data_IF_464113888510
#
_entry.id   IF_464113888510
#
_cell.length_a   1.000
_cell.length_b   1.000
_cell.length_c   1.000
_cell.angle_alpha   90.00
_cell.angle_beta   90.00
_cell.angle_gamma   90.00
#
_symmetry.space_group_name_H-M   'P 1'
#
loop_
_entity.id
_entity.type
_entity.pdbx_description
1 polymer ?
#
# COMPACT_ATOMS: atom_id res chain seq x y z
N UNK A 1 -5.27 -12.01 -8.22
CA UNK A 1 -6.11 -10.84 -8.49
C UNK A 1 -5.36 -9.96 -9.66
N UNK A 2 -5.87 -9.18 -10.08
CA UNK A 2 -4.84 -7.75 -10.80
C UNK A 2 -5.62 -6.73 -10.79
N UNK A 3 -4.37 -5.75 -10.09
CA UNK A 3 -4.92 -4.93 -9.46
C UNK A 3 -4.52 -3.54 -10.69
N UNK A 4 -4.90 -2.16 -10.80
CA UNK A 4 -3.99 -1.01 -11.32
C UNK A 4 -3.88 -0.16 -10.11
N UNK A 5 -2.81 0.17 -10.26
CA UNK A 5 -1.90 1.19 -9.70
C UNK A 5 -1.61 2.54 -10.59
N UNK A 6 -1.42 3.40 -9.63
CA UNK A 6 -1.04 5.02 -10.64
C UNK A 6 0.24 5.20 -9.74
N UNK A 7 1.24 5.29 -10.31
CA UNK A 7 2.18 6.03 -9.78
C UNK A 7 2.77 7.64 -10.23
N UNK A 8 2.57 8.74 -8.91
CA UNK A 8 2.83 9.89 -9.27
C UNK A 8 4.57 10.11 -8.98
N UNK A 9 5.61 10.22 -9.69
CA UNK A 9 6.45 10.81 -9.29
C UNK A 9 6.62 12.21 -8.22
N UNK A 10 7.33 12.46 -7.49
CA UNK A 10 7.59 13.66 -6.54
C UNK A 10 8.64 15.06 -7.44
N UNK A 11 8.26 15.98 -7.16
CA UNK A 11 9.62 16.69 -7.31
C UNK A 11 11.02 16.84 -6.32
N UNK A 12 10.44 16.83 -5.40
CA UNK A 12 11.51 16.46 -3.78
C UNK A 12 12.41 14.94 -4.26
N UNK A 13 12.30 14.14 -5.47
CA UNK A 13 12.38 12.98 -5.47
C UNK A 13 11.73 11.48 -4.81
N UNK A 14 11.48 10.30 -5.23
CA UNK A 14 11.18 9.71 -4.81
C UNK A 14 9.48 9.43 -5.78
N UNK A 15 9.07 8.80 -5.13
CA UNK A 15 7.02 8.66 -6.31
C UNK A 15 6.30 7.77 -5.12
N UNK A 16 5.13 8.50 -5.10
CA UNK A 16 3.84 7.98 -4.66
C UNK A 16 3.69 6.80 -5.71
N UNK A 17 2.54 5.98 -4.63
CA UNK A 17 2.29 4.93 -5.85
C UNK A 17 0.46 4.61 -4.65
N UNK A 18 -0.48 4.29 -5.84
CA UNK A 18 -1.95 3.86 -4.86
C UNK A 18 -2.94 2.96 -5.98
N UNK A 19 -3.94 2.90 -5.36
CA UNK A 19 -4.53 1.70 -5.89
C UNK A 19 -6.08 2.42 -6.15
N UNK A 20 -6.55 3.25 -7.16
CA UNK A 20 -7.98 3.60 -7.44
C UNK A 20 -8.86 2.65 -7.30
N UNK A 21 -8.99 1.12 -7.42
CA UNK A 21 -9.74 0.38 -6.89
C UNK A 21 -9.70 0.17 -5.29
N UNK A 22 -9.06 0.38 -4.51
CA UNK A 22 -8.97 0.40 -3.25
C UNK A 22 -8.60 1.85 -2.42
N UNK A 23 -9.73 2.71 -2.19
CA UNK A 23 -9.44 3.98 -1.92
C UNK A 23 -8.96 3.57 -0.37
N UNK A 24 -8.19 4.82 -0.07
CA UNK A 24 -6.84 4.34 0.90
C UNK A 24 -5.96 3.80 1.02
N UNK A 25 -5.53 2.73 -0.18
CA UNK A 25 -4.50 1.81 -0.40
C UNK A 25 -3.65 2.99 -1.19
N UNK A 26 -2.58 3.65 -0.48
CA UNK A 26 -1.17 4.24 -1.24
C UNK A 26 0.01 3.78 -0.39
N UNK A 27 0.80 4.09 -0.98
CA UNK A 27 2.42 3.73 -0.70
C UNK A 27 3.02 4.57 -1.09
N UNK A 28 4.59 4.78 -0.81
CA UNK A 28 5.49 5.73 -1.08
C UNK A 28 6.77 5.05 -1.19
N UNK A 29 8.43 5.85 -2.06
CA UNK A 29 9.66 5.47 -2.22
C UNK A 29 10.33 5.99 -2.69
N UNK A 30 11.56 5.95 -2.33
CA UNK A 30 12.67 6.58 -2.86
C UNK A 30 12.61 6.25 -4.31
N UNK A 31 12.50 4.86 -4.85
CA UNK A 31 12.25 4.30 -6.22
C UNK A 31 11.17 3.45 -6.54
N UNK A 32 11.12 3.85 -7.96
CA UNK A 32 9.78 2.87 -8.95
C UNK A 32 9.78 1.67 -7.70
N UNK A 33 10.75 0.78 -7.57
CA UNK A 33 10.69 -0.42 -7.24
C UNK A 33 10.67 -0.71 -5.97
N UNK A 34 10.83 0.07 -4.84
CA UNK A 34 10.32 0.45 -3.77
C UNK A 34 9.24 0.86 -3.71
N UNK A 35 8.06 1.46 -4.33
CA UNK A 35 7.07 2.04 -3.77
C UNK A 35 5.93 0.66 -4.08
N UNK A 36 6.75 -0.05 -5.48
CA UNK A 36 5.77 -1.08 -5.92
C UNK A 36 5.88 -2.60 -4.79
N UNK A 37 6.73 -2.30 -4.37
CA UNK A 37 7.10 -3.30 -3.50
C UNK A 37 6.14 -2.92 -1.77
N UNK A 38 6.20 -1.31 -1.42
CA UNK A 38 5.61 -1.23 -0.40
C UNK A 38 3.91 -1.40 -0.69
N UNK A 39 3.71 -0.82 -1.63
CA UNK A 39 1.89 -0.90 -2.37
C UNK A 39 1.59 -2.12 -1.92
N UNK A 40 2.18 -3.16 -2.62
CA UNK A 40 1.80 -4.35 -2.67
C UNK A 40 1.74 -5.25 -1.23
N UNK A 41 2.77 -4.61 -0.18
CA UNK A 41 2.47 -5.19 1.05
C UNK A 41 1.39 -4.41 1.99
N UNK A 42 0.84 -3.51 1.68
CA UNK A 42 -0.38 -2.65 1.67
C UNK A 42 -1.43 -3.12 1.17
N UNK A 43 -1.69 -3.99 0.23
CA UNK A 43 -2.80 -4.52 -0.80
C UNK A 43 -3.05 -5.90 0.30
N UNK A 44 -1.90 -6.32 0.47
CA UNK A 44 -1.81 -7.77 0.96
C UNK A 44 -2.76 -7.41 2.51
N UNK A 45 -2.49 -6.35 3.35
CA UNK A 45 -3.02 -6.01 4.52
C UNK A 45 -4.24 -5.67 4.35
N UNK A 46 -4.40 -5.06 3.79
CA UNK A 46 -5.50 -4.11 3.33
C UNK A 46 -6.71 -5.40 3.13
N UNK A 47 -6.53 -6.49 2.01
CA UNK A 47 -7.43 -8.13 1.95
C UNK A 47 -7.64 -8.82 2.83
N UNK A 48 -5.72 -8.69 3.98
CA UNK A 48 -6.10 -10.04 4.79
C UNK A 48 -7.86 -9.61 5.61
N UNK A 49 -8.15 -10.64 5.82
CA UNK A 49 -9.57 -11.05 6.85
C UNK A 49 -9.45 -10.69 7.83
N UNK A 50 -10.29 -10.16 8.61
CA UNK A 50 -10.12 -9.18 10.12
C UNK A 50 -9.87 -10.24 11.37
N UNK A 51 -10.53 -12.13 10.91
CA UNK A 51 -10.75 -12.90 11.88
C UNK A 51 -9.12 -13.43 12.39
N UNK A 52 -8.13 -12.92 12.10
CA UNK A 52 -6.19 -13.56 12.14
C UNK A 52 -6.06 -12.50 13.26
N UNK A 53 -6.40 -11.26 14.05
CA UNK A 53 -5.46 -10.73 14.85
C UNK A 53 -6.64 -10.70 16.29
N UNK A 54 -6.60 -11.60 17.16
CA UNK A 54 -6.40 -11.24 19.00
C UNK A 54 -5.83 -9.54 18.93
N UNK A 55 -6.34 -9.02 18.45
CA UNK A 55 -6.07 -7.35 19.55
C UNK A 55 -6.31 -7.77 20.66
N UNK A 56 -5.31 -8.38 21.44
CA UNK A 56 -4.96 -8.14 23.30
C UNK A 56 -5.13 -6.17 23.15
N UNK A 57 -5.92 -5.32 23.37
CA UNK A 57 -5.82 -4.61 24.17
C UNK A 57 -5.79 -4.40 25.51
N UNK A 58 -4.54 -4.43 25.94
CA UNK A 58 -3.93 -4.59 27.18
C UNK A 58 -4.29 -3.29 27.12
N UNK A 59 -5.75 -2.82 28.45
CA UNK A 59 -5.88 -1.76 29.51
C UNK A 59 -4.52 -1.73 29.76
#
# INVERSE_FOLDING_TARGET
MKLKVVLEPSDEGGCTVYVPGLPGCISEGDTRDEAFRNIREAIELFLEPLDSKHVETRT
#
